data_IF_432968538133
#
_entry.id   IF_432968538133
#
_cell.length_a   1.000
_cell.length_b   1.000
_cell.length_c   1.000
_cell.angle_alpha   90.00
_cell.angle_beta   90.00
_cell.angle_gamma   90.00
#
_symmetry.space_group_name_H-M   'P 1'
#
loop_
_entity.id
_entity.type
_entity.pdbx_description
1 polymer ?
#
# COMPACT_ATOMS: atom_id res chain seq x y z
N UNK A 1 -21.26 -26.69 0.38
CA UNK A 1 -21.71 -25.22 1.47
C UNK A 1 -21.05 -24.50 1.50
N UNK A 2 -21.62 -23.56 1.57
CA UNK A 2 -21.28 -22.17 1.60
C UNK A 2 -20.13 -22.12 2.85
N UNK A 3 -19.04 -21.65 2.84
CA UNK A 3 -18.37 -21.10 4.01
C UNK A 3 -19.15 -19.63 4.48
N UNK A 4 -19.71 -19.17 5.46
CA UNK A 4 -19.87 -17.63 5.60
C UNK A 4 -18.83 -17.49 6.17
N UNK A 5 -17.69 -17.30 5.94
CA UNK A 5 -16.09 -16.61 5.62
C UNK A 5 -16.10 -15.07 5.43
N UNK A 6 -16.35 -13.87 6.04
CA UNK A 6 -16.29 -12.87 5.32
C UNK A 6 -14.50 -12.36 5.88
N UNK A 7 -14.26 -11.96 4.89
CA UNK A 7 -13.28 -11.17 4.64
C UNK A 7 -11.54 -11.07 5.10
N UNK A 8 -10.76 -12.25 4.68
CA UNK A 8 -9.35 -12.14 4.74
C UNK A 8 -8.60 -12.33 4.05
N UNK A 9 -8.15 -11.65 2.94
CA UNK A 9 -7.23 -11.70 1.67
C UNK A 9 -5.99 -12.54 2.23
N UNK A 10 -4.88 -12.19 3.42
CA UNK A 10 -4.20 -12.91 3.67
C UNK A 10 -4.58 -14.74 3.91
N UNK A 11 -5.32 -15.22 4.23
CA UNK A 11 -6.02 -16.32 4.82
C UNK A 11 -6.18 -16.85 2.90
N UNK A 12 -6.84 -16.13 2.24
CA UNK A 12 -7.33 -16.31 0.78
C UNK A 12 -5.81 -17.03 -0.37
N UNK A 13 -5.18 -15.60 0.18
CA UNK A 13 -3.47 -16.23 -0.35
C UNK A 13 -2.75 -17.66 0.46
N UNK A 14 -2.61 -17.85 1.43
CA UNK A 14 -2.22 -19.08 2.19
C UNK A 14 -3.28 -20.21 1.51
N UNK A 15 -4.29 -20.12 1.39
CA UNK A 15 -4.88 -21.26 0.93
C UNK A 15 -4.50 -21.57 -0.69
N UNK A 16 -4.32 -20.33 -1.28
CA UNK A 16 -4.15 -20.50 -2.71
C UNK A 16 -3.06 -21.44 -2.84
N UNK A 17 -2.03 -21.39 -1.78
CA UNK A 17 -0.16 -22.36 -1.93
C UNK A 17 -0.35 -23.52 -1.72
N UNK A 18 -1.82 -24.23 -0.90
CA UNK A 18 -1.99 -25.40 -1.01
C UNK A 18 -2.76 -26.01 -1.95
N UNK A 19 -3.48 -25.19 -2.94
CA UNK A 19 -4.16 -25.36 -4.06
C UNK A 19 -3.17 -25.78 -4.72
N UNK A 20 -2.30 -25.37 -5.28
CA UNK A 20 -1.07 -24.91 -6.22
C UNK A 20 -0.90 -26.68 -6.87
N UNK A 21 -1.38 -27.21 -7.98
CA UNK A 21 -0.99 -28.72 -8.96
C UNK A 21 -1.82 -29.32 -8.31
N UNK A 22 -2.93 -30.16 -7.94
CA UNK A 22 -3.31 -31.17 -7.48
C UNK A 22 -2.30 -32.25 -7.23
N UNK A 23 -1.34 -32.04 -6.70
CA UNK A 23 -0.35 -32.72 -6.19
C UNK A 23 -0.36 -32.13 -4.93
N UNK A 24 -0.08 -33.32 -3.78
CA UNK A 24 0.05 -32.84 -2.41
C UNK A 24 1.82 -32.25 -2.93
N UNK A 25 2.20 -31.86 -2.58
CA UNK A 25 3.45 -30.43 -2.81
C UNK A 25 3.24 -30.27 -0.97
N UNK A 26 4.29 -31.15 -0.35
CA UNK A 26 4.78 -30.63 0.59
C UNK A 26 5.22 -29.76 1.03
N UNK A 27 4.36 -28.63 1.80
CA UNK A 27 4.94 -27.32 2.32
C UNK A 27 5.94 -27.22 3.48
N UNK A 28 6.76 -26.50 3.51
CA UNK A 28 7.59 -26.24 4.80
C UNK A 28 7.66 -24.77 4.78
N UNK A 29 7.91 -24.42 6.69
CA UNK A 29 7.45 -22.55 6.62
C UNK A 29 8.38 -21.91 6.23
N UNK A 30 9.38 -22.54 5.74
CA UNK A 30 10.25 -21.82 5.22
C UNK A 30 9.91 -21.89 3.41
N UNK A 31 9.41 -22.79 2.38
CA UNK A 31 8.79 -22.44 1.18
C UNK A 31 7.79 -21.41 1.25
N UNK A 32 6.77 -21.32 1.98
CA UNK A 32 5.96 -20.67 2.15
C UNK A 32 6.14 -18.74 2.39
N UNK A 33 7.14 -19.04 3.60
CA UNK A 33 8.00 -17.23 3.79
C UNK A 33 8.42 -16.92 2.33
N UNK A 34 9.37 -17.70 1.90
CA UNK A 34 9.87 -17.64 0.74
C UNK A 34 8.83 -16.90 -0.49
N UNK A 35 7.97 -17.82 -0.66
CA UNK A 35 6.95 -17.68 -2.01
C UNK A 35 6.03 -15.69 -1.29
N UNK A 36 5.94 -15.62 0.21
CA UNK A 36 5.53 -14.34 0.69
C UNK A 36 6.12 -13.37 0.27
N UNK A 37 7.54 -13.56 0.75
CA UNK A 37 8.70 -12.71 0.80
C UNK A 37 8.94 -12.07 -1.27
N UNK A 38 8.61 -13.37 -1.73
CA UNK A 38 9.20 -12.97 -3.25
C UNK A 38 7.86 -12.33 -4.25
N UNK A 39 6.80 -13.00 -3.00
CA UNK A 39 4.86 -12.39 -4.12
C UNK A 39 5.00 -10.82 -3.72
N UNK A 40 5.28 -10.64 -2.59
CA UNK A 40 5.18 -8.58 -1.99
C UNK A 40 6.37 -8.18 -2.53
N UNK A 41 7.73 -8.46 -2.59
CA UNK A 41 8.93 -7.86 -3.32
C UNK A 41 8.53 -7.62 -4.74
N UNK A 42 8.37 -8.67 -5.63
CA UNK A 42 7.87 -8.91 -6.98
C UNK A 42 6.74 -7.20 -7.16
N UNK A 43 5.64 -7.48 -6.42
CA UNK A 43 4.77 -6.72 -6.25
C UNK A 43 5.34 -5.28 -5.74
N UNK A 44 5.60 -5.27 -5.12
CA UNK A 44 6.29 -3.99 -4.65
C UNK A 44 7.34 -3.05 -5.80
N UNK A 45 8.16 -4.04 -6.14
CA UNK A 45 8.88 -3.74 -7.43
C UNK A 45 8.38 -2.89 -9.09
N UNK A 46 7.31 -3.49 -9.06
CA UNK A 46 5.92 -2.83 -9.71
C UNK A 46 5.34 -1.91 -9.66
N UNK A 47 5.06 -1.65 -7.86
CA UNK A 47 4.38 -0.34 -7.84
C UNK A 47 5.97 0.46 -8.25
N UNK A 48 6.70 0.38 -7.21
CA UNK A 48 7.75 1.22 -7.30
C UNK A 48 8.30 1.93 -8.36
N UNK A 49 8.09 0.76 -9.52
CA UNK A 49 8.48 1.50 -10.81
C UNK A 49 7.36 2.50 -11.23
N UNK A 50 6.17 2.21 -11.21
CA UNK A 50 5.04 3.11 -11.41
C UNK A 50 5.12 4.85 -10.39
N UNK A 51 5.71 4.54 -9.87
CA UNK A 51 6.34 5.83 -8.76
C UNK A 51 7.54 6.84 -9.42
N UNK A 52 8.19 5.76 -9.98
CA UNK A 52 8.90 6.19 -10.62
C UNK A 52 9.02 7.30 -11.93
N UNK A 53 8.10 6.95 -13.06
CA UNK A 53 7.42 7.36 -14.06
C UNK A 53 7.01 8.55 -13.41
N UNK A 54 7.00 9.41 -15.12
CA UNK A 54 6.39 10.79 -14.98
C UNK A 54 4.86 10.66 -15.14
N UNK A 55 4.39 9.40 -15.14
CA UNK A 55 2.91 9.42 -14.85
C UNK A 55 2.08 9.61 -15.89
N UNK A 56 0.36 9.36 -16.10
CA UNK A 56 -0.30 9.11 -17.22
C UNK A 56 -0.74 11.07 -17.22
N UNK A 57 -1.22 11.16 -18.22
CA UNK A 57 -1.88 12.72 -18.30
C UNK A 57 -3.50 12.47 -17.26
N UNK A 58 -3.86 11.37 -17.53
CA UNK A 58 -5.26 11.58 -16.93
C UNK A 58 -4.91 11.56 -15.54
N UNK A 59 -3.86 11.10 -14.59
CA UNK A 59 -3.40 11.06 -13.55
C UNK A 59 -3.38 12.66 -13.71
N UNK A 60 -2.43 12.92 -14.45
CA UNK A 60 -1.72 14.91 -14.36
C UNK A 60 -3.63 15.74 -14.43
N UNK A 61 -4.12 15.41 -15.03
CA UNK A 61 -5.85 16.28 -15.24
C UNK A 61 -6.33 16.30 -13.46
N UNK A 62 -6.51 14.85 -13.24
CA UNK A 62 -7.07 14.72 -11.70
C UNK A 62 -6.87 15.51 -10.74
N UNK A 63 -5.04 15.52 -11.09
CA UNK A 63 -4.67 16.28 -9.75
C UNK A 63 -3.78 17.88 -10.72
N UNK A 64 -4.88 18.35 -11.42
CA UNK A 64 -4.23 19.82 -12.40
C UNK A 64 -4.55 20.86 -11.11
N UNK A 65 -5.46 20.70 -10.54
CA UNK A 65 -6.51 22.10 -9.77
C UNK A 65 -5.97 22.04 -8.60
N UNK A 66 -5.41 20.91 -7.54
CA UNK A 66 -4.91 20.67 -6.38
C UNK A 66 -4.49 21.92 -5.69
N UNK A 67 -3.53 22.49 -6.33
CA UNK A 67 -2.52 23.90 -6.05
C UNK A 67 -3.27 24.77 -5.91
N UNK A 68 -4.64 24.53 -6.74
CA UNK A 68 -5.89 25.80 -6.66
C UNK A 68 -6.71 25.72 -5.32
N UNK A 69 -6.96 24.13 -5.02
CA UNK A 69 -8.20 23.86 -4.74
C UNK A 69 -8.13 23.72 -2.85
N UNK A 70 -6.68 23.45 -2.85
CA UNK A 70 -5.98 22.90 -1.12
C UNK A 70 -5.39 24.13 -0.98
N UNK A 71 -5.60 24.69 0.51
CA UNK A 71 -5.23 26.19 0.84
C UNK A 71 -4.15 25.73 1.85
N UNK A 72 -3.97 24.79 2.67
CA UNK A 72 -2.96 24.41 3.60
C UNK A 72 -1.44 24.42 2.90
N UNK A 73 -0.59 24.78 3.93
CA UNK A 73 0.90 25.02 3.60
C UNK A 73 1.85 26.03 3.12
N UNK A 74 2.85 26.13 3.46
CA UNK A 74 3.75 27.34 3.19
C UNK A 74 4.52 26.99 1.68
N UNK A 75 5.55 27.90 2.18
CA UNK A 75 6.51 28.15 1.19
C UNK A 75 6.16 28.90 0.07
N UNK A 76 7.09 28.92 -1.57
CA UNK A 76 6.80 29.85 -2.35
C UNK A 76 5.45 29.42 -3.28
N UNK A 77 4.79 29.99 -4.28
CA UNK A 77 3.52 29.07 -4.69
C UNK A 77 4.24 28.34 -5.99
N UNK A 78 5.50 28.72 -6.31
CA UNK A 78 5.98 27.69 -7.29
C UNK A 78 6.36 26.07 -6.38
N UNK A 79 6.67 26.10 -5.32
CA UNK A 79 7.11 24.91 -4.69
C UNK A 79 5.73 24.48 -4.34
N UNK A 80 5.35 25.12 -3.25
CA UNK A 80 3.69 24.64 -2.93
C UNK A 80 2.88 23.82 -3.86
N UNK A 81 2.81 24.32 -5.39
CA UNK A 81 2.34 24.19 -6.46
C UNK A 81 2.71 22.68 -6.95
N UNK A 82 4.19 22.29 -6.65
CA UNK A 82 4.76 21.54 -7.47
C UNK A 82 5.08 20.28 -5.99
N UNK A 83 4.90 20.57 -5.39
CA UNK A 83 4.75 19.69 -3.99
C UNK A 83 2.94 19.15 -3.83
N UNK A 84 2.35 19.64 -4.09
CA UNK A 84 0.69 19.30 -3.83
C UNK A 84 0.05 18.93 -4.97
N UNK A 85 1.02 18.79 -6.18
CA UNK A 85 0.42 18.28 -7.87
C UNK A 85 0.93 16.94 -7.72
N UNK A 86 2.49 16.81 -7.14
CA UNK A 86 3.28 15.40 -7.13
C UNK A 86 2.82 14.24 -6.01
N UNK A 87 2.45 14.99 -4.86
CA UNK A 87 1.80 14.45 -3.52
C UNK A 87 0.85 13.54 -4.44
N UNK A 88 -0.51 14.58 -4.96
CA UNK A 88 -1.28 14.08 -5.30
C UNK A 88 -1.20 13.02 -6.36
N UNK A 89 -0.35 12.72 -7.53
CA UNK A 89 -0.02 12.11 -8.34
C UNK A 89 0.04 10.97 -8.14
N UNK A 90 1.43 11.04 -7.35
CA UNK A 90 1.65 9.59 -6.23
C UNK A 90 0.94 8.87 -5.50
N UNK A 91 -0.05 9.40 -4.83
CA UNK A 91 -1.16 8.57 -3.92
C UNK A 91 -2.20 8.64 -5.11
N UNK A 92 -2.45 8.97 -6.23
CA UNK A 92 -3.62 8.53 -7.12
C UNK A 92 -3.08 7.23 -8.02
N UNK A 93 -1.50 7.17 -8.56
CA UNK A 93 -0.55 6.32 -8.76
C UNK A 93 -1.27 5.09 -7.95
N UNK A 94 -0.99 4.55 -6.25
CA UNK A 94 -1.09 3.99 -5.71
C UNK A 94 -2.23 3.36 -5.99
N UNK A 95 -3.76 4.05 -6.18
CA UNK A 95 -4.88 3.80 -5.56
C UNK A 95 -5.37 2.89 -6.85
N UNK A 96 -4.80 3.53 -7.97
CA UNK A 96 -5.02 3.01 -9.41
C UNK A 96 -4.30 1.45 -9.65
N UNK A 97 -3.35 1.22 -9.05
CA UNK A 97 -2.34 0.28 -8.73
C UNK A 97 -3.02 -1.12 -7.99
N UNK A 98 -3.49 -0.24 -6.83
CA UNK A 98 -4.41 -1.37 -5.88
C UNK A 98 -5.76 -1.67 -6.79
N UNK A 99 -6.32 -0.87 -7.73
CA UNK A 99 -7.52 -0.86 -8.48
C UNK A 99 -7.41 -2.23 -10.26
N UNK A 100 -6.05 -2.14 -9.71
CA UNK A 100 -5.68 -3.08 -11.36
C UNK A 100 -5.42 -2.63 -12.31
N UNK A 101 -5.39 -1.41 -12.64
CA UNK A 101 -5.43 -0.22 -13.96
C UNK A 101 -3.41 0.49 -14.14
N UNK A 102 -3.32 0.28 -15.23
CA UNK A 102 -2.03 1.27 -15.09
C UNK A 102 -2.57 1.88 -16.18
N UNK A 103 -2.20 3.00 -16.33
CA UNK A 103 -2.08 4.62 -17.59
C UNK A 103 -0.52 5.21 -17.35
N UNK A 104 -0.16 5.19 -18.71
CA UNK A 104 0.86 5.97 -18.82
C UNK A 104 1.22 6.78 -20.36
N UNK A 105 1.76 7.35 -20.30
CA UNK A 105 2.31 8.42 -21.13
C UNK A 105 2.70 7.88 -22.63
N UNK A 106 2.37 7.96 -23.64
CA UNK A 106 3.32 7.91 -24.93
C UNK A 106 3.86 8.66 -25.36
N UNK A 107 5.69 8.26 -24.62
CA UNK A 107 6.58 9.37 -24.72
C UNK A 107 6.21 10.35 -24.49
N UNK A 108 6.37 11.58 -25.35
CA UNK A 108 6.00 13.15 -25.20
C UNK A 108 5.29 13.72 -25.96
N UNK A 109 4.11 12.39 -26.31
CA UNK A 109 2.66 13.20 -26.49
C UNK A 109 1.88 13.84 -25.55
N UNK A 110 0.66 14.50 -25.97
CA UNK A 110 -0.60 14.63 -25.28
C UNK A 110 -1.07 13.54 -24.78
N UNK A 111 -1.22 11.98 -25.29
CA UNK A 111 -2.07 11.13 -25.16
C UNK A 111 -1.56 10.06 -24.34
N UNK A 112 -1.84 9.60 -23.47
CA UNK A 112 -1.91 8.33 -22.79
C UNK A 112 -1.54 7.01 -23.78
N UNK A 113 -0.94 5.65 -23.83
CA UNK A 113 -1.41 4.60 -24.18
C UNK A 113 -2.68 4.25 -23.75
N UNK A 114 -2.87 2.93 -24.31
CA UNK A 114 -4.14 2.08 -24.23
C UNK A 114 -3.90 1.47 -22.40
N UNK A 115 -4.73 1.89 -21.58
CA UNK A 115 -4.69 1.31 -20.11
C UNK A 115 -4.49 -0.22 -20.30
N UNK A 116 -3.22 -0.91 -19.36
CA UNK A 116 -2.86 -2.15 -19.19
C UNK A 116 -4.30 -2.63 -17.97
N UNK A 117 -5.01 -3.87 -17.73
CA UNK A 117 -5.93 -3.86 -16.58
C UNK A 117 -5.16 -5.25 -16.02
N UNK A 118 -5.13 -5.76 -14.65
CA UNK A 118 -4.67 -6.78 -14.28
C UNK A 118 -6.02 -7.46 -13.43
N UNK A 119 -6.20 -8.46 -13.17
CA UNK A 119 -7.42 -8.91 -12.12
C UNK A 119 -6.71 -9.04 -10.82
N UNK A 120 -7.59 -8.12 -9.74
CA UNK A 120 -7.50 -7.87 -9.11
C UNK A 120 -8.18 -8.62 -7.85
N UNK A 121 -8.30 -9.95 -7.54
CA UNK A 121 -8.96 -10.82 -6.92
C UNK A 121 -7.96 -12.27 -6.39
N UNK A 122 -8.46 -12.83 -4.94
CA UNK A 122 -7.64 -13.61 -4.35
C UNK A 122 -6.04 -13.48 -4.02
N UNK A 123 -5.26 -14.31 -4.22
CA UNK A 123 -4.25 -14.17 -3.78
C UNK A 123 -3.46 -12.51 -4.63
N UNK A 124 -3.81 -12.13 -6.14
CA UNK A 124 -2.91 -10.82 -6.81
C UNK A 124 -4.00 -9.98 -5.67
N UNK A 125 -5.47 -9.59 -5.28
CA UNK A 125 -6.10 -8.98 -4.39
C UNK A 125 -5.11 -8.36 -3.05
N UNK A 126 -4.44 -9.53 -2.62
CA UNK A 126 -4.39 -9.58 -1.85
C UNK A 126 -2.72 -8.58 -1.39
N UNK A 127 -2.13 -9.29 -2.37
CA UNK A 127 -0.32 -8.71 -3.04
C UNK A 127 -0.62 -7.14 -2.80
N UNK A 128 -1.05 -6.38 -4.07
CA UNK A 128 -1.59 -5.40 -4.57
C UNK A 128 -2.10 -4.60 -3.23
N UNK A 129 -3.23 -5.03 -2.41
CA UNK A 129 -3.93 -4.36 -1.09
C UNK A 129 -2.81 -3.72 -0.42
N UNK A 130 -1.96 -5.06 -0.03
CA UNK A 130 -0.69 -4.75 0.82
C UNK A 130 0.02 -4.15 0.82
N UNK A 131 0.64 -4.44 -0.86
CA UNK A 131 2.15 -3.61 -1.33
C UNK A 131 1.21 -1.67 -1.37
N UNK A 132 0.71 -1.74 -1.89
CA UNK A 132 -0.04 -0.16 -1.96
C UNK A 132 -0.41 0.48 -0.53
N UNK A 133 -0.93 -0.35 0.41
CA UNK A 133 -1.53 0.24 2.16
C UNK A 133 -0.12 0.09 2.75
N UNK A 134 1.05 -0.18 2.26
CA UNK A 134 2.26 -0.44 3.13
C UNK A 134 2.71 0.77 2.36
N UNK A 135 2.75 0.82 0.92
CA UNK A 135 3.78 1.98 0.48
C UNK A 135 3.11 3.41 0.39
N UNK A 136 1.22 3.66 0.78
CA UNK A 136 0.51 4.57 0.79
C UNK A 136 1.11 5.84 2.36
N UNK A 137 1.08 4.49 3.53
CA UNK A 137 1.61 4.94 4.40
C UNK A 137 2.68 5.40 4.49
N UNK A 138 3.55 4.58 4.10
CA UNK A 138 5.38 4.82 4.66
C UNK A 138 5.88 5.66 3.94
N UNK A 139 5.05 6.30 2.12
CA UNK A 139 5.99 7.29 1.94
C UNK A 139 5.17 8.40 1.77
N UNK A 140 3.98 8.61 2.19
CA UNK A 140 2.87 9.95 2.04
C UNK A 140 2.37 10.20 3.45
N UNK A 141 2.02 9.05 4.24
CA UNK A 141 1.37 9.44 5.87
C UNK A 141 1.66 10.34 7.02
N UNK A 142 3.13 10.64 6.22
CA UNK A 142 3.73 12.22 7.04
C UNK A 142 3.53 13.28 6.39
N UNK A 143 2.66 13.17 5.23
CA UNK A 143 3.11 14.58 4.24
C UNK A 143 2.06 15.29 4.97
N UNK A 144 2.29 16.52 5.01
CA UNK A 144 1.20 17.61 5.60
C UNK A 144 0.37 18.10 3.74
N UNK A 145 -1.22 18.53 4.69
CA UNK A 145 -1.66 18.57 3.51
C UNK A 145 -2.45 17.26 2.36
N UNK A 146 -2.10 16.16 3.57
CA UNK A 146 -2.62 14.63 2.50
C UNK A 146 -3.97 14.97 2.49
N UNK A 147 -4.71 14.87 3.40
CA UNK A 147 -6.36 14.57 3.20
C UNK A 147 -7.07 15.95 2.93
N UNK A 148 -6.43 16.77 2.66
CA UNK A 148 -6.64 18.11 1.49
C UNK A 148 -6.73 17.34 0.49
N UNK A 149 -5.32 16.94 -0.07
CA UNK A 149 -5.23 16.72 -1.42
C UNK A 149 -5.95 15.10 -1.55
N UNK A 150 -6.68 14.24 -0.98
CA UNK A 150 -7.27 13.13 -1.11
C UNK A 150 -8.87 13.66 -1.20
N UNK A 151 -8.92 14.71 -0.06
CA UNK A 151 -10.33 15.28 0.08
C UNK A 151 -11.17 15.97 -2.17
N UNK A 152 -9.92 16.69 -2.36
CA UNK A 152 -9.96 17.43 -3.68
C UNK A 152 -10.08 16.31 -4.87
N UNK A 153 -9.52 14.87 -4.87
CA UNK A 153 -9.04 13.79 -6.04
C UNK A 153 -10.21 12.61 -5.88
N UNK A 154 -10.57 12.44 -4.50
CA UNK A 154 -11.69 11.08 -4.09
C UNK A 154 -12.55 10.90 -5.46
N UNK A 155 -13.30 11.83 -5.62
CA UNK A 155 -14.22 11.95 -6.45
C UNK A 155 -14.10 11.68 -8.11
N UNK A 156 -12.89 12.54 -8.22
CA UNK A 156 -12.48 12.28 -9.93
C UNK A 156 -11.91 10.81 -9.67
N UNK A 157 -10.87 10.39 -9.10
CA UNK A 157 -10.11 9.09 -9.15
C UNK A 157 -11.15 8.08 -9.07
N UNK A 158 -11.76 8.06 -7.96
CA UNK A 158 -13.44 6.66 -8.35
C UNK A 158 -14.25 7.13 -9.63
N UNK A 159 -14.65 8.57 -10.03
CA UNK A 159 -15.11 8.40 -11.29
C UNK A 159 -14.74 8.04 -12.59
N UNK A 160 -13.15 7.91 -12.77
CA UNK A 160 -12.08 7.64 -13.50
C UNK A 160 -12.17 5.94 -13.19
N UNK A 161 -11.80 5.04 -12.25
CA UNK A 161 -12.18 3.80 -11.54
C UNK A 161 -13.18 3.26 -12.07
N UNK A 162 -14.72 3.43 -11.61
CA UNK A 162 -15.52 3.23 -11.94
C UNK A 162 -16.42 3.27 -12.94
N UNK A 163 -16.25 4.41 -13.79
CA UNK A 163 -17.05 4.95 -14.90
C UNK A 163 -16.28 4.27 -16.02
N UNK A 164 -14.72 4.73 -16.77
CA UNK A 164 -13.74 4.77 -17.70
C UNK A 164 -13.08 3.16 -17.06
N UNK A 165 -12.64 3.19 -16.35
CA UNK A 165 -12.01 1.96 -16.28
C UNK A 165 -12.56 0.54 -15.41
N UNK A 166 -13.72 0.39 -15.05
CA UNK A 166 -14.85 -0.64 -15.14
C UNK A 166 -14.75 -2.28 -16.02
N UNK A 167 -14.98 -1.62 -17.35
CA UNK A 167 -15.22 -2.17 -18.06
C UNK A 167 -13.74 -2.91 -18.55
N UNK A 168 -12.68 -2.28 -18.15
CA UNK A 168 -11.42 -3.00 -18.61
C UNK A 168 -10.81 -3.94 -17.06
N UNK A 169 -11.69 -3.90 -15.97
CA UNK A 169 -11.16 -4.92 -15.08
C UNK A 169 -10.99 -4.27 -13.69
N UNK A 170 -11.62 -3.03 -13.64
CA UNK A 170 -10.69 -2.25 -12.34
C UNK A 170 -11.90 -2.29 -11.19
N UNK A 171 -11.31 -2.85 -10.22
CA UNK A 171 -11.70 -3.24 -8.99
C UNK A 171 -11.25 -2.25 -7.54
N UNK A 172 -11.90 -1.10 -7.47
CA UNK A 172 -11.90 -0.01 -6.60
C UNK A 172 -12.03 -0.39 -5.07
N UNK A 173 -13.10 -1.55 -4.96
CA UNK A 173 -12.95 -1.77 -3.69
C UNK A 173 -12.59 -3.63 -3.23
N UNK A 174 -11.66 -4.10 -3.98
CA UNK A 174 -10.67 -5.46 -3.82
C UNK A 174 -9.89 -5.44 -2.63
N UNK A 175 -9.72 -4.31 -2.11
CA UNK A 175 -9.49 -3.83 -0.70
C UNK A 175 -10.44 -4.04 0.74
N UNK A 176 -11.14 -4.30 0.55
CA UNK A 176 -12.53 -3.84 1.83
C UNK A 176 -12.16 -5.36 2.91
N UNK A 177 -11.61 -6.53 1.92
CA UNK A 177 -11.38 -8.02 2.61
C UNK A 177 -9.88 -7.61 3.93
N UNK A 178 -8.86 -6.80 3.81
CA UNK A 178 -7.55 -6.44 3.93
C UNK A 178 -7.92 -5.99 5.84
N UNK A 179 -7.19 -7.33 6.68
CA UNK A 179 -7.25 -6.82 7.94
C UNK A 179 -6.67 -6.64 8.62
N UNK A 180 -6.56 -6.61 10.29
CA UNK A 180 -5.04 -5.73 10.77
C UNK A 180 -3.84 -6.80 10.51
N UNK A 181 -4.43 -8.29 10.90
CA UNK A 181 -3.43 -9.16 10.87
C UNK A 181 -2.66 -9.01 9.58
N UNK A 182 -3.24 -9.20 7.83
CA UNK A 182 -3.09 -8.68 6.79
C UNK A 182 -2.01 -7.65 7.09
N UNK A 183 -2.22 -6.77 7.95
CA UNK A 183 -1.20 -5.18 7.52
C UNK A 183 0.10 -5.59 8.56
N UNK A 184 -0.18 -6.41 9.68
CA UNK A 184 1.17 -6.74 10.11
C UNK A 184 1.93 -7.50 9.42
N UNK A 185 1.26 -8.34 9.07
CA UNK A 185 1.73 -9.46 7.94
C UNK A 185 2.56 -8.46 7.03
N UNK A 186 2.51 -7.71 6.07
CA UNK A 186 2.95 -7.03 5.50
C UNK A 186 3.70 -5.82 5.82
N UNK A 187 3.60 -5.15 6.65
CA UNK A 187 4.19 -4.56 7.16
C UNK A 187 6.09 -5.04 7.69
N UNK A 188 5.62 -6.46 8.20
CA UNK A 188 6.74 -7.35 9.02
C UNK A 188 7.71 -7.47 7.33
N UNK A 189 7.26 -7.70 6.32
CA UNK A 189 8.27 -7.92 5.28
C UNK A 189 8.65 -6.59 4.58
N UNK A 190 7.35 -5.90 4.19
CA UNK A 190 7.81 -4.80 3.46
C UNK A 190 8.46 -3.47 3.90
N UNK A 191 7.46 -2.90 5.37
CA UNK A 191 8.19 -1.52 5.29
C UNK A 191 9.69 -1.37 5.94
N UNK A 192 10.39 -1.87 5.91
CA UNK A 192 11.70 -1.55 5.92
C UNK A 192 12.54 -1.52 4.64
N UNK A 193 11.86 -2.46 3.58
CA UNK A 193 12.20 -1.94 2.38
C UNK A 193 11.89 -0.87 1.71
N UNK A 194 10.67 -0.39 2.07
CA UNK A 194 9.90 0.73 1.66
C UNK A 194 10.51 2.09 2.07
N UNK A 195 10.48 1.97 3.74
CA UNK A 195 11.56 2.75 3.97
C UNK A 195 12.61 3.15 3.53
N UNK A 196 13.80 1.85 3.55
CA UNK A 196 15.40 2.19 2.86
C UNK A 196 14.93 2.89 1.49
N UNK A 197 14.11 2.71 0.57
CA UNK A 197 13.96 2.88 -0.90
C UNK A 197 14.02 4.40 -0.75
N UNK A 198 12.44 4.80 0.15
CA UNK A 198 12.10 6.42 -0.03
C UNK A 198 13.12 7.27 0.55
N UNK A 199 13.79 6.53 1.64
CA UNK A 199 15.04 7.18 2.43
C UNK A 199 16.10 7.59 1.25
N UNK A 200 16.36 6.63 0.27
CA UNK A 200 17.20 6.89 -1.13
C UNK A 200 17.24 7.95 -1.80
N UNK A 201 15.41 7.68 -2.13
CA UNK A 201 15.09 9.25 -3.01
C UNK A 201 15.32 10.48 -2.44
N UNK A 202 14.59 10.04 -1.41
CA UNK A 202 14.69 11.56 -0.30
C UNK A 202 16.09 12.20 0.19
N UNK A 203 17.27 11.78 0.13
CA UNK A 203 18.59 12.09 0.23
C UNK A 203 18.81 12.09 -1.15
N UNK A 204 18.53 12.25 -1.91
CA UNK A 204 18.92 12.73 -3.46
C UNK A 204 18.03 14.12 -3.58
N UNK A 205 16.78 14.39 -3.30
CA UNK A 205 16.26 15.70 -3.12
C UNK A 205 16.20 16.84 -4.38
N UNK A 206 16.74 16.36 -5.46
CA UNK A 206 16.78 17.14 -6.69
C UNK A 206 15.47 16.69 -7.56
N UNK A 207 15.53 17.91 -8.35
CA UNK A 207 14.14 17.19 -9.12
C UNK A 207 15.13 16.61 -10.76
N UNK A 208 16.02 16.49 -10.63
CA UNK A 208 17.25 16.15 -11.66
C UNK A 208 17.48 15.14 -11.80
N UNK A 209 17.48 14.39 -10.16
CA UNK A 209 17.93 13.24 -10.45
C UNK A 209 17.06 12.09 -9.33
N UNK A 210 16.41 13.10 -8.44
CA UNK A 210 15.10 12.31 -7.43
C UNK A 210 14.03 12.19 -8.17
N UNK A 211 12.98 10.82 -7.77
CA UNK A 211 11.91 10.52 -8.25
C UNK A 211 10.58 11.82 -8.09
N UNK A 212 10.70 12.39 -8.86
CA UNK A 212 9.20 13.97 -8.55
C UNK A 212 7.93 13.88 -7.21
N UNK A 213 7.92 12.53 -7.50
CA UNK A 213 6.85 12.02 -6.53
C UNK A 213 7.06 11.31 -5.23
N UNK A 214 8.68 11.66 -4.79
CA UNK A 214 9.02 11.19 -3.84
C UNK A 214 10.33 11.42 -3.07
N UNK A 215 11.20 12.12 -4.13
CA UNK A 215 12.45 12.47 -3.52
C UNK A 215 12.29 14.02 -3.11
N UNK A 216 12.13 15.17 -4.78
CA UNK A 216 11.23 15.94 -4.88
C UNK A 216 10.34 16.73 -4.06
N UNK A 217 9.46 16.10 -3.67
CA UNK A 217 8.19 16.19 -2.91
C UNK A 217 8.69 16.39 -1.21
N UNK A 218 9.66 15.58 -0.88
CA UNK A 218 10.45 14.94 -0.10
C UNK A 218 11.48 16.61 0.69
N UNK A 219 12.06 17.58 -0.63
CA UNK A 219 12.65 18.18 -0.09
C UNK A 219 12.03 19.81 0.09
N UNK A 220 10.73 19.66 -0.71
CA UNK A 220 10.16 20.39 -0.52
C UNK A 220 9.50 20.53 0.65
N UNK A 221 8.30 19.16 1.63
CA UNK A 221 8.62 19.36 3.05
C UNK A 221 8.44 20.39 3.85
N UNK A 222 9.77 20.18 4.30
CA UNK A 222 10.34 21.60 5.12
C UNK A 222 9.67 22.83 4.75
N UNK A 223 9.37 23.70 3.59
CA UNK A 223 9.10 24.86 2.76
C UNK A 223 7.46 24.50 3.35
N UNK A 224 7.13 23.74 2.25
CA UNK A 224 5.89 23.64 2.51
C UNK A 224 4.85 22.87 4.03
N UNK A 225 5.29 22.45 4.46
CA UNK A 225 4.82 21.90 5.90
C UNK A 225 5.20 22.90 6.64
N UNK A 226 4.35 23.07 7.93
CA UNK A 226 4.03 24.52 8.57
C UNK A 226 5.26 23.98 9.51
N UNK A 227 6.12 25.02 10.03
CA UNK A 227 6.98 24.55 11.45
C UNK A 227 6.95 25.08 12.36
N UNK A 228 6.12 25.04 13.17
CA UNK A 228 5.34 25.88 14.36
C UNK A 228 5.52 24.79 15.08
N UNK A 229 6.45 23.11 14.79
CA UNK A 229 6.91 22.36 15.98
C UNK A 229 8.12 21.88 15.71
N UNK A 230 8.52 20.96 16.02
CA UNK A 230 10.31 19.81 16.10
C UNK A 230 9.66 18.94 14.66
N UNK A 231 10.55 18.79 13.73
CA UNK A 231 9.89 18.33 12.91
C UNK A 231 9.46 16.52 12.97
N UNK A 232 9.91 15.64 13.71
CA UNK A 232 9.67 14.27 14.57
C UNK A 232 8.13 14.48 14.91
N UNK A 233 7.32 15.61 15.93
CA UNK A 233 6.32 15.60 16.38
C UNK A 233 5.88 16.08 15.42
N UNK A 234 5.87 16.80 14.17
CA UNK A 234 5.04 17.43 13.21
C UNK A 234 4.80 16.03 12.34
N UNK A 235 5.72 15.38 11.79
CA UNK A 235 5.32 14.27 11.35
C UNK A 235 4.30 13.14 12.00
N UNK A 236 4.25 13.14 12.99
CA UNK A 236 3.65 12.35 14.28
C UNK A 236 2.51 12.96 14.09
N UNK A 237 1.98 14.15 14.14
CA UNK A 237 0.85 15.23 14.19
C UNK A 237 -0.18 14.54 12.84
N UNK A 238 0.69 14.39 11.70
CA UNK A 238 0.36 14.51 10.45
C UNK A 238 -0.09 12.71 10.15
N UNK A 239 0.78 11.94 10.16
CA UNK A 239 0.36 10.71 10.84
C UNK A 239 -0.91 10.08 10.79
N UNK A 240 -1.25 11.00 11.98
CA UNK A 240 -2.18 10.65 13.35
C UNK A 240 -3.17 11.14 12.12
N UNK A 241 -3.30 12.30 12.08
CA UNK A 241 -4.53 13.49 11.00
C UNK A 241 -5.10 12.43 9.73
N UNK A 242 -3.73 11.69 9.20
CA UNK A 242 -3.75 11.11 8.18
C UNK A 242 -4.51 9.67 7.64
N UNK A 243 -4.23 8.75 8.89
CA UNK A 243 -4.91 7.51 9.17
C UNK A 243 -6.18 7.11 8.40
N UNK A 244 -7.19 8.08 9.07
CA UNK A 244 -8.52 7.97 8.55
C UNK A 244 -8.82 8.20 7.47
N UNK A 245 -7.96 9.34 6.62
CA UNK A 245 -7.94 9.19 5.27
C UNK A 245 -7.65 8.89 3.91
N UNK A 246 -6.45 8.14 4.68
CA UNK A 246 -5.61 7.31 4.02
C UNK A 246 -6.61 6.01 3.75
N UNK A 247 -7.18 5.50 4.94
CA UNK A 247 -7.68 4.43 4.93
C UNK A 247 -8.90 4.27 3.95
N UNK A 248 -10.15 5.52 4.15
CA UNK A 248 -10.72 5.41 3.06
C UNK A 248 -10.82 5.94 2.04
N UNK A 249 -10.03 6.80 1.49
CA UNK A 249 -9.28 6.71 -0.08
C UNK A 249 -8.64 5.64 -0.46
N UNK A 250 -8.06 4.37 -0.17
CA UNK A 250 -7.87 3.07 -0.37
C UNK A 250 -8.64 2.10 -0.15
N UNK A 251 -9.63 2.68 0.64
CA UNK A 251 -10.69 1.43 0.82
C UNK A 251 -10.42 0.33 1.07
N UNK A 252 -9.47 0.12 2.42
CA UNK A 252 -9.29 -0.99 3.00
C UNK A 252 -9.91 -1.37 4.28
N UNK A 253 -9.52 -2.42 4.19
CA UNK A 253 -11.05 -2.86 5.25
C UNK A 253 -12.45 -2.84 5.48
N UNK A 254 -12.95 -3.67 6.01
CA UNK A 254 -14.40 -3.20 6.45
C UNK A 254 -14.63 -1.51 7.05
N UNK A 255 -15.85 -0.77 6.63
CA UNK A 255 -15.98 0.08 7.78
C UNK A 255 -15.68 0.48 9.15
N UNK A 256 -16.63 -0.92 9.26
CA UNK A 256 -16.28 -1.42 11.19
C UNK A 256 -15.05 -1.22 11.73
N UNK A 257 -14.02 -2.15 10.37
CA UNK A 257 -12.39 -2.14 11.56
C UNK A 257 -11.34 -1.37 10.93
N UNK A 258 -11.80 -0.54 9.83
CA UNK A 258 -10.61 -0.01 9.52
C UNK A 258 -10.13 0.86 10.40
N UNK A 259 -10.74 1.95 11.23
CA UNK A 259 -9.52 2.63 12.29
C UNK A 259 -8.62 1.40 13.13
N UNK A 260 -9.07 0.18 13.74
CA UNK A 260 -7.94 -0.77 14.04
C UNK A 260 -6.99 -1.27 12.85
N UNK A 261 -7.45 -1.00 12.08
CA UNK A 261 -6.17 -1.45 10.50
C UNK A 261 -5.09 -0.07 10.93
N UNK A 262 -5.95 1.06 10.90
CA UNK A 262 -5.11 1.98 10.08
C UNK A 262 -4.27 2.59 11.72
N UNK A 263 -4.76 2.42 12.71
CA UNK A 263 -3.78 2.78 13.94
C UNK A 263 -3.01 1.12 13.62
N UNK A 264 -3.07 0.44 13.75
CA UNK A 264 -2.00 -1.05 13.35
C UNK A 264 -1.00 -0.20 12.32
N UNK A 265 -1.56 0.03 10.93
CA UNK A 265 -0.64 0.28 9.97
C UNK A 265 0.53 1.61 10.22
N UNK A 266 -0.04 2.75 11.18
CA UNK A 266 0.90 3.69 11.23
C UNK A 266 1.71 4.09 12.41
N UNK A 267 1.24 2.98 13.75
CA UNK A 267 1.98 2.73 14.41
C UNK A 267 3.63 2.76 14.78
N UNK A 268 4.52 3.66 14.93
CA UNK A 268 6.09 3.29 14.96
C UNK A 268 6.46 2.02 15.22
N UNK A 269 5.94 1.09 16.08
CA UNK A 269 6.28 -0.31 16.28
C UNK A 269 6.00 -1.18 15.44
N UNK A 270 6.53 -2.08 14.89
CA UNK A 270 5.84 -2.78 14.02
C UNK A 270 5.54 -4.36 15.11
N UNK A 271 4.56 -4.49 14.60
CA UNK A 271 3.70 -5.60 15.96
C UNK A 271 4.23 -6.63 15.88
N UNK A 272 4.95 -7.60 14.40
CA UNK A 272 5.29 -8.83 13.96
C UNK A 272 6.60 -8.82 13.37
N UNK A 273 7.48 -9.60 13.77
CA UNK A 273 8.41 -9.92 12.53
C UNK A 273 8.45 -10.88 12.04
N UNK A 274 9.33 -11.00 10.82
CA UNK A 274 9.66 -12.19 9.92
C UNK A 274 10.03 -14.02 10.83
N UNK A 275 10.67 -13.53 11.93
CA UNK A 275 10.89 -14.45 12.57
C UNK A 275 9.40 -15.33 13.41
N UNK A 276 8.48 -14.16 13.71
CA UNK A 276 7.33 -14.50 14.44
C UNK A 276 6.68 -15.11 13.44
N UNK A 277 6.30 -14.42 12.15
CA UNK A 277 5.69 -15.31 10.87
C UNK A 277 5.57 -17.11 10.66
N UNK A 278 7.32 -16.83 10.31
CA UNK A 278 8.01 -18.16 10.15
C UNK A 278 7.70 -19.07 11.40
N UNK A 279 7.74 -18.83 12.80
CA UNK A 279 7.17 -19.39 13.49
C UNK A 279 5.84 -20.31 13.76
N UNK A 280 4.79 -19.28 13.43
CA UNK A 280 3.79 -18.95 13.19
C UNK A 280 3.38 -20.01 12.40
N UNK A 281 3.72 -20.26 10.88
CA UNK A 281 3.44 -21.33 9.81
C UNK A 281 3.92 -22.69 10.55
N UNK A 282 5.33 -22.51 10.90
CA UNK A 282 6.01 -23.97 11.43
C UNK A 282 5.10 -24.57 12.42
N UNK A 283 4.54 -23.99 13.35
CA UNK A 283 3.45 -24.36 14.24
C UNK A 283 1.88 -25.02 14.12
N UNK A 284 2.41 -24.51 12.33
CA UNK A 284 0.65 -24.98 12.14
C UNK A 284 1.11 -25.87 10.68
N UNK A 285 1.79 -26.25 10.67
CA UNK A 285 2.16 -27.52 9.66
C UNK A 285 1.98 -28.87 10.28
N UNK A 286 1.16 -29.27 10.23
CA UNK A 286 0.48 -30.96 10.42
C UNK A 286 1.92 -31.80 10.79
N UNK A 287 1.83 -32.33 11.64
CA UNK A 287 3.04 -32.78 12.72
C UNK A 287 4.64 -31.82 13.05
N UNK A 288 3.87 -31.13 14.28
CA UNK A 288 5.15 -30.40 14.66
C UNK A 288 6.87 -30.84 15.02
N UNK A 289 7.16 -30.03 14.06
CA UNK A 289 8.98 -30.22 14.81
C UNK A 289 9.87 -29.11 13.27
N UNK A 290 10.95 -28.30 13.26
CA UNK A 290 11.55 -28.22 12.91
C UNK A 290 11.73 -28.36 11.58
N UNK A 291 11.50 -28.23 10.23
CA UNK A 291 11.37 -28.89 9.00
C UNK A 291 10.40 -30.10 8.92
N UNK A 292 8.78 -29.92 9.50
CA UNK A 292 7.97 -30.50 9.37
C UNK A 292 7.35 -30.30 7.62
N UNK A 293 6.62 -31.36 7.33
CA UNK A 293 6.36 -31.50 5.58
C UNK A 293 5.13 -31.77 6.06
N UNK A 294 4.09 -31.09 5.59
CA UNK A 294 2.50 -31.19 6.17
C UNK A 294 1.65 -30.29 5.02
N UNK A 295 0.06 -29.91 5.26
CA UNK A 295 -0.81 -29.49 4.86
C UNK A 295 -1.28 -28.37 6.07
N UNK A 296 -1.23 -27.03 5.23
CA UNK A 296 -0.79 -26.19 6.01
C UNK A 296 -2.22 -25.80 6.87
N UNK A 297 -2.45 -25.67 8.29
CA UNK A 297 -3.51 -25.62 8.65
C UNK A 297 -4.15 -23.80 8.95
N UNK A 298 -4.79 -23.45 8.00
CA UNK A 298 -4.45 -22.09 7.76
C UNK A 298 -5.22 -21.25 9.15
N UNK A 299 -6.44 -21.69 9.99
CA UNK A 299 -6.35 -21.27 10.84
C UNK A 299 -6.06 -20.65 12.22
N UNK A 300 -5.04 -22.09 12.16
CA UNK A 300 -3.70 -22.32 12.99
C UNK A 300 -3.12 -21.10 13.19
N UNK A 301 -2.40 -21.36 11.85
CA UNK A 301 -1.73 -19.77 11.08
C UNK A 301 -1.95 -18.60 12.17
N UNK A 302 -3.49 -18.21 11.17
CA UNK A 302 -4.33 -16.76 11.65
C UNK A 302 -4.33 -16.84 13.29
N UNK A 303 -4.60 -17.14 13.84
CA UNK A 303 -4.58 -17.44 15.34
C UNK A 303 -3.21 -17.28 16.05
N UNK A 304 -2.13 -18.07 15.48
CA UNK A 304 -1.02 -18.41 16.01
C UNK A 304 -0.24 -16.70 15.35
N UNK A 305 -0.65 -15.76 14.79
CA UNK A 305 -0.03 -14.76 13.99
C UNK A 305 -1.35 -13.52 15.18
N UNK A 306 -2.41 -13.51 15.21
CA UNK A 306 -3.12 -13.15 16.19
C UNK A 306 -3.12 -13.09 17.61
N UNK A 307 -2.18 -14.09 17.93
CA UNK A 307 -1.59 -14.26 19.53
C UNK A 307 -0.72 -13.27 19.87
N UNK A 308 0.30 -13.62 18.49
CA UNK A 308 1.81 -12.86 18.40
C UNK A 308 1.68 -11.30 18.54
N UNK A 309 0.69 -10.81 17.52
CA UNK A 309 0.14 -9.44 17.30
C UNK A 309 0.10 -8.59 19.17
N UNK A 310 -1.34 -9.30 19.59
CA UNK A 310 -1.28 -9.20 20.74
C UNK A 310 -0.65 -8.99 22.03
N UNK A 311 0.58 -9.45 21.73
CA UNK A 311 1.85 -9.70 22.70
C UNK A 311 2.34 -8.48 23.01
N UNK A 312 2.46 -8.12 21.27
CA UNK A 312 3.67 -7.17 20.90
C UNK A 312 3.20 -5.40 21.08
N UNK A 313 1.82 -5.81 21.54
CA UNK A 313 0.81 -4.16 21.73
C UNK A 313 1.34 -3.62 23.10
#
# INVERSE_FOLDING_TARGET
>A
MASSGGSDLFRAWLEAQGAQNGAVTTLTADSVMATLESDLEATWEKLKSWLSHGGSHEIGRLCKDVATNVQGGGGTTGQREAYLKNVCKGIAEIKYFMSGVETRKEGKTTEDVSPTYEKVEGPEAYKRCIVGTVAMSTIYGDHCTLDEIIGDIENGVEQELRGTHQSGGAKLDACGGITKTDVAVGRSVLQGKIENWSKGERSVGSKDDGFARVGYVWSQWKNVCPRGRAEDEAKKEEKEKNKGTIGNFLKVGSDTHRDQLMNELMNDKVPLTVENLKTALQKSLGNGGSGAIGTIEVDNVMKNLEGSIQKNE
#
